data_IF_322666638736
#
_entry.id   IF_322666638736
#
_cell.length_a   1.000
_cell.length_b   1.000
_cell.length_c   1.000
_cell.angle_alpha   90.00
_cell.angle_beta   90.00
_cell.angle_gamma   90.00
#
_symmetry.space_group_name_H-M   'P 1'
#
loop_
_entity.id
_entity.type
_entity.pdbx_description
1 polymer ?
#
# COMPACT_ATOMS: atom_id res chain seq x y z
N UNK A 1 18.15 -33.15 -64.74
CA UNK A 1 16.80 -33.80 -64.28
C UNK A 1 16.26 -33.77 -62.94
N UNK A 2 15.46 -32.46 -62.67
CA UNK A 2 14.18 -33.03 -62.23
C UNK A 2 14.15 -33.28 -60.16
N UNK A 3 13.45 -32.87 -59.47
CA UNK A 3 12.32 -31.78 -59.39
C UNK A 3 12.70 -31.46 -57.85
N UNK A 4 11.52 -30.32 -57.46
CA UNK A 4 11.51 -29.80 -56.40
C UNK A 4 9.92 -30.18 -55.88
N UNK A 5 9.78 -30.58 -54.52
CA UNK A 5 8.67 -30.57 -53.48
C UNK A 5 9.24 -30.82 -51.99
N UNK A 6 8.79 -29.51 -51.30
CA UNK A 6 7.98 -28.58 -51.02
C UNK A 6 7.07 -29.13 -50.49
N UNK A 7 7.13 -29.34 -48.91
CA UNK A 7 5.96 -29.68 -47.97
C UNK A 7 6.09 -28.47 -46.98
N UNK A 8 4.75 -28.37 -46.38
CA UNK A 8 4.42 -26.79 -45.95
C UNK A 8 4.03 -27.05 -44.38
N UNK A 9 4.15 -25.70 -43.80
CA UNK A 9 4.11 -25.42 -42.47
C UNK A 9 2.53 -25.24 -42.00
N UNK A 10 1.79 -26.41 -41.78
CA UNK A 10 0.86 -25.83 -40.90
C UNK A 10 0.66 -24.80 -40.05
N UNK A 11 0.23 -23.55 -40.15
CA UNK A 11 -0.15 -22.94 -38.90
C UNK A 11 -1.73 -22.83 -38.30
N UNK A 12 -1.66 -23.44 -37.50
CA UNK A 12 -3.46 -23.54 -36.62
C UNK A 12 -3.68 -22.70 -35.81
N UNK A 13 -4.67 -21.40 -36.84
CA UNK A 13 -4.99 -20.57 -35.67
C UNK A 13 -5.97 -20.45 -35.41
N UNK A 14 -5.73 -20.52 -33.77
CA UNK A 14 -6.38 -20.48 -32.49
C UNK A 14 -7.82 -18.94 -32.32
N UNK A 15 -8.56 -19.24 -33.11
CA UNK A 15 -9.50 -18.00 -32.81
C UNK A 15 -10.13 -17.96 -31.30
N UNK A 16 -9.84 -17.11 -30.17
CA UNK A 16 -10.64 -17.52 -29.30
C UNK A 16 -12.04 -16.30 -29.25
N UNK A 17 -13.16 -16.93 -28.96
CA UNK A 17 -14.19 -16.88 -28.93
C UNK A 17 -14.27 -15.30 -27.70
N UNK A 18 -14.32 -14.28 -27.77
CA UNK A 18 -14.39 -13.79 -26.41
C UNK A 18 -16.43 -13.56 -26.46
N UNK A 19 -16.59 -14.02 -25.24
CA UNK A 19 -17.85 -14.43 -24.64
C UNK A 19 -18.14 -12.82 -23.92
N UNK A 20 -18.90 -11.55 -24.69
CA UNK A 20 -19.03 -10.79 -24.10
C UNK A 20 -20.33 -11.18 -22.82
N UNK A 21 -19.76 -11.06 -21.04
CA UNK A 21 -21.23 -11.55 -20.37
C UNK A 21 -22.13 -9.63 -20.35
N UNK A 22 -23.33 -9.93 -20.41
CA UNK A 22 -24.58 -9.20 -20.12
C UNK A 22 -24.09 -8.33 -19.31
N UNK A 23 -23.86 -7.08 -18.97
CA UNK A 23 -23.63 -5.93 -18.20
C UNK A 23 -24.99 -5.94 -16.75
N UNK A 24 -24.86 -6.26 -15.87
CA UNK A 24 -25.63 -6.28 -14.77
C UNK A 24 -26.91 -4.51 -15.04
N UNK A 25 -28.01 -4.50 -15.27
CA UNK A 25 -28.56 -3.80 -15.13
C UNK A 25 -28.79 -2.92 -13.73
N UNK A 26 -28.49 -1.92 -13.65
CA UNK A 26 -28.01 -0.89 -12.63
C UNK A 26 -30.23 -0.33 -12.29
N UNK A 27 -31.18 -1.01 -11.68
CA UNK A 27 -32.47 -0.44 -11.41
C UNK A 27 -32.22 0.50 -10.25
N UNK A 28 -32.54 2.32 -10.85
CA UNK A 28 -32.16 2.79 -9.54
C UNK A 28 -33.62 3.27 -8.96
N UNK A 29 -33.85 2.78 -8.28
CA UNK A 29 -35.10 2.59 -7.58
C UNK A 29 -35.01 3.99 -6.19
N UNK A 30 -35.37 5.15 -6.75
CA UNK A 30 -35.59 6.76 -5.75
C UNK A 30 -36.14 6.46 -4.91
N UNK A 31 -35.82 6.66 -3.90
CA UNK A 31 -37.05 6.62 -2.38
C UNK A 31 -35.74 7.59 -1.31
N UNK A 32 -36.60 8.60 -0.67
CA UNK A 32 -35.74 9.24 0.13
C UNK A 32 -36.47 8.29 1.60
N UNK A 33 -36.05 8.91 3.13
CA UNK A 33 -36.36 9.31 4.64
C UNK A 33 -36.23 8.26 4.95
N UNK A 34 -35.37 8.23 6.21
CA UNK A 34 -35.32 8.03 7.60
C UNK A 34 -35.32 6.78 8.02
N UNK A 35 -34.60 6.52 9.44
CA UNK A 35 -35.06 5.79 10.63
C UNK A 35 -34.62 4.13 10.20
N UNK A 36 -33.88 3.72 11.04
CA UNK A 36 -33.43 2.61 11.54
C UNK A 36 -34.17 1.29 11.00
N UNK A 37 -33.01 0.55 10.78
CA UNK A 37 -33.07 -1.23 11.31
C UNK A 37 -31.93 -2.11 10.81
N UNK A 38 -31.70 -3.08 11.82
CA UNK A 38 -30.40 -3.73 11.77
C UNK A 38 -30.85 -4.79 10.46
N UNK A 39 -29.57 -4.53 9.40
CA UNK A 39 -29.48 -5.38 8.48
C UNK A 39 -27.82 -6.13 8.81
N UNK A 40 -27.48 -7.35 8.18
CA UNK A 40 -26.42 -7.82 8.49
C UNK A 40 -25.06 -7.28 7.58
N UNK A 41 -24.11 -6.70 8.26
CA UNK A 41 -22.92 -6.49 7.64
C UNK A 41 -22.55 -6.93 6.31
N UNK A 42 -23.16 -6.60 5.28
CA UNK A 42 -22.65 -6.59 3.80
C UNK A 42 -21.76 -5.41 4.02
N UNK A 43 -20.68 -5.35 4.02
CA UNK A 43 -19.71 -4.21 4.14
C UNK A 43 -20.08 -3.38 2.54
N UNK A 44 -20.32 -2.52 3.00
CA UNK A 44 -20.97 -1.36 2.01
C UNK A 44 -19.23 -0.95 1.29
N UNK A 45 -19.18 -0.48 0.03
CA UNK A 45 -18.22 0.19 -0.64
C UNK A 45 -17.49 1.14 0.47
N UNK A 46 -18.02 2.21 0.81
CA UNK A 46 -17.56 2.94 1.78
C UNK A 46 -16.46 2.72 2.54
N UNK A 47 -16.57 1.30 3.22
CA UNK A 47 -15.50 0.55 3.95
C UNK A 47 -13.98 0.29 3.67
N UNK A 48 -13.90 0.86 2.15
CA UNK A 48 -12.76 0.33 1.27
C UNK A 48 -12.01 2.00 1.25
N UNK A 49 -12.68 2.99 2.18
CA UNK A 49 -12.10 4.27 1.83
C UNK A 49 -10.66 4.57 2.33
N UNK A 50 -9.52 5.24 1.22
CA UNK A 50 -8.27 4.95 1.70
C UNK A 50 -8.41 5.83 2.85
N UNK A 51 -7.44 5.78 3.98
CA UNK A 51 -7.60 6.19 5.34
C UNK A 51 -5.96 6.85 5.24
N UNK A 52 -6.06 8.57 5.79
CA UNK A 52 -5.32 9.22 5.43
C UNK A 52 -4.82 10.15 6.75
N UNK A 53 -4.58 9.46 7.98
CA UNK A 53 -4.32 10.09 9.04
C UNK A 53 -3.18 11.13 9.71
N UNK A 54 -1.74 10.66 8.58
CA UNK A 54 -0.81 11.77 8.74
C UNK A 54 -0.60 12.71 7.13
N UNK A 55 -0.10 14.24 7.46
CA UNK A 55 0.00 14.30 6.46
C UNK A 55 1.52 14.10 5.61
N UNK A 56 1.81 15.40 4.99
CA UNK A 56 2.75 14.91 3.92
C UNK A 56 4.56 15.04 4.75
N UNK A 57 4.94 13.68 4.89
CA UNK A 57 6.34 13.16 5.26
C UNK A 57 7.40 14.26 4.31
N UNK A 58 8.23 14.44 5.05
CA UNK A 58 9.65 14.53 4.98
C UNK A 58 10.40 13.11 5.42
N UNK A 59 11.10 13.13 4.10
CA UNK A 59 11.94 11.62 3.60
C UNK A 59 13.63 12.04 3.65
N UNK A 60 14.41 10.80 3.96
CA UNK A 60 15.09 10.92 4.58
C UNK A 60 15.44 9.94 3.46
N UNK A 61 16.59 9.56 2.69
CA UNK A 61 17.38 8.46 2.09
C UNK A 61 18.32 7.35 3.30
N UNK A 62 17.93 6.49 3.47
CA UNK A 62 18.77 5.54 4.29
C UNK A 62 19.26 4.28 3.91
N UNK A 63 19.15 4.29 2.42
CA UNK A 63 19.20 2.74 1.34
C UNK A 63 20.92 2.66 1.48
N UNK A 64 20.58 1.16 2.08
CA UNK A 64 22.27 0.36 2.38
C UNK A 64 22.00 -0.94 1.53
N UNK A 65 23.34 -1.69 1.57
CA UNK A 65 23.19 -2.82 1.40
C UNK A 65 22.49 -4.06 1.74
N UNK A 66 21.49 -3.84 3.49
CA UNK A 66 20.74 -4.39 3.96
C UNK A 66 19.54 -4.00 3.94
N UNK A 67 19.15 -3.30 2.88
CA UNK A 67 17.75 -2.29 2.91
C UNK A 67 17.28 -3.62 2.12
N UNK A 68 15.85 -3.62 1.95
CA UNK A 68 14.79 -4.55 1.52
C UNK A 68 14.49 -4.52 -0.20
N UNK A 69 14.14 -5.19 -0.48
CA UNK A 69 13.53 -5.17 -2.00
C UNK A 69 12.60 -4.32 -2.40
N UNK A 70 12.64 -3.20 -3.41
CA UNK A 70 11.89 -2.36 -3.73
C UNK A 70 11.00 -2.83 -4.52
N UNK A 71 10.72 -3.67 -4.94
CA UNK A 71 9.48 -4.81 -5.34
C UNK A 71 8.84 -5.63 -4.26
N UNK A 72 9.34 -5.74 -2.84
CA UNK A 72 8.37 -6.34 -2.00
C UNK A 72 7.88 -5.16 -0.97
N UNK A 73 8.68 -3.85 -0.96
CA UNK A 73 7.89 -3.01 -0.58
C UNK A 73 6.69 -2.04 -1.36
N UNK A 74 6.66 -2.27 -2.79
CA UNK A 74 5.79 -2.30 -3.61
C UNK A 74 4.70 -3.33 -3.64
N UNK A 75 4.80 -4.35 -3.66
CA UNK A 75 3.88 -5.16 -3.21
C UNK A 75 3.27 -5.27 -1.65
N UNK A 76 4.22 -4.67 -0.77
CA UNK A 76 3.29 -4.43 0.71
C UNK A 76 2.44 -3.46 0.68
N UNK A 77 2.86 -1.97 -0.05
CA UNK A 77 1.89 -1.17 -0.43
C UNK A 77 0.19 -1.79 -1.51
N UNK A 78 0.70 -3.02 -2.40
CA UNK A 78 -0.31 -3.17 -2.72
C UNK A 78 -1.63 -3.84 -2.05
N UNK A 79 -0.69 -4.68 -0.97
CA UNK A 79 -1.89 -5.57 -0.03
C UNK A 79 -2.54 -4.85 0.71
N UNK A 80 -2.46 -3.58 1.19
CA UNK A 80 -2.69 -2.61 2.13
C UNK A 80 -3.77 -1.97 1.16
N UNK A 81 -3.53 -1.76 -0.04
CA UNK A 81 -4.60 -1.18 -0.53
C UNK A 81 -6.19 -1.33 -0.10
N UNK A 82 -6.61 -2.43 0.23
CA UNK A 82 -8.17 -2.17 0.83
C UNK A 82 -8.56 -1.20 2.05
N UNK A 83 -7.88 -0.34 2.50
CA UNK A 83 -8.33 0.63 3.31
C UNK A 83 -7.99 -0.06 4.72
N UNK A 84 -8.04 0.49 5.83
CA UNK A 84 -7.85 0.53 6.96
C UNK A 84 -7.06 1.08 7.67
N UNK A 85 -6.45 1.26 9.00
CA UNK A 85 -5.28 2.06 9.60
C UNK A 85 -4.64 1.18 11.21
N UNK A 86 -3.79 1.70 11.53
CA UNK A 86 -3.56 1.44 12.71
C UNK A 86 -3.59 2.73 14.02
N UNK A 87 -3.89 2.07 15.05
CA UNK A 87 -4.07 2.99 15.84
C UNK A 87 -2.83 2.43 17.30
N UNK A 88 -1.60 3.27 17.60
CA UNK A 88 -1.04 2.98 18.07
C UNK A 88 -0.63 3.67 19.63
N UNK A 89 -0.22 3.14 20.65
CA UNK A 89 -0.02 4.00 21.63
C UNK A 89 1.83 3.91 21.46
N UNK A 90 2.04 5.37 22.02
CA UNK A 90 3.57 5.39 21.60
C UNK A 90 4.16 5.39 22.79
N UNK A 91 5.53 5.43 23.27
CA UNK A 91 6.34 5.91 22.25
C UNK A 91 7.29 4.93 21.44
N UNK A 92 7.21 3.97 21.78
CA UNK A 92 7.58 2.88 21.08
C UNK A 92 7.63 2.48 19.50
N UNK A 93 9.00 2.18 19.52
CA UNK A 93 8.88 1.63 17.78
C UNK A 93 7.45 0.56 17.82
N UNK A 94 6.82 0.42 16.68
CA UNK A 94 6.19 -0.88 16.37
C UNK A 94 6.46 -1.08 14.71
N UNK A 95 5.94 -2.10 14.37
CA UNK A 95 6.13 -2.78 12.91
C UNK A 95 4.42 -2.75 12.53
N UNK A 96 4.21 -2.46 11.60
CA UNK A 96 2.56 -2.25 11.51
C UNK A 96 2.36 -3.02 9.93
N UNK A 97 3.51 -2.86 9.28
CA UNK A 97 3.01 -3.60 8.04
C UNK A 97 4.35 -4.38 7.46
N UNK A 98 4.27 -5.56 6.92
CA UNK A 98 5.32 -6.37 6.51
C UNK A 98 4.82 -7.52 5.11
N UNK A 99 5.77 -7.35 4.18
CA UNK A 99 5.83 -8.19 2.93
C UNK A 99 6.99 -9.01 2.45
N UNK A 100 7.58 -10.18 2.06
CA UNK A 100 8.97 -10.43 1.80
C UNK A 100 10.08 -9.82 2.40
N UNK A 101 10.73 -8.71 1.89
CA UNK A 101 11.93 -8.53 2.70
C UNK A 101 11.67 -7.18 3.34
N UNK A 102 10.70 -6.65 2.74
CA UNK A 102 10.08 -5.44 3.45
C UNK A 102 9.36 -5.07 4.63
N UNK A 103 9.63 -4.35 5.67
CA UNK A 103 9.17 -3.93 6.83
C UNK A 103 8.48 -2.39 6.98
N UNK A 104 7.56 -2.01 7.75
CA UNK A 104 7.70 -0.74 7.70
C UNK A 104 6.88 -0.90 8.95
N UNK A 105 7.75 0.59 9.90
CA UNK A 105 7.00 0.28 11.37
C UNK A 105 7.15 1.91 11.64
N UNK A 106 6.74 2.44 12.88
CA UNK A 106 6.50 3.66 13.11
C UNK A 106 6.73 3.56 14.85
N UNK A 107 7.13 5.21 15.19
CA UNK A 107 6.87 5.77 16.66
C UNK A 107 6.60 6.85 16.53
N UNK A 108 5.84 7.18 17.57
CA UNK A 108 4.84 8.28 17.98
C UNK A 108 4.95 9.00 19.24
N UNK A 109 5.40 10.64 19.38
CA UNK A 109 5.08 11.30 20.52
C UNK A 109 4.84 12.31 20.28
N UNK A 110 4.26 12.94 21.10
CA UNK A 110 4.27 14.62 21.18
C UNK A 110 5.03 15.38 21.31
N UNK A 111 5.43 16.67 20.56
CA UNK A 111 6.06 17.36 20.79
C UNK A 111 6.69 17.47 22.26
N UNK A 112 5.55 17.77 23.09
CA UNK A 112 5.87 17.92 24.34
C UNK A 112 6.35 16.57 25.24
N UNK A 113 6.71 15.74 24.63
CA UNK A 113 7.28 14.21 25.50
C UNK A 113 6.08 13.21 26.19
N UNK A 114 4.43 14.42 25.77
CA UNK A 114 3.21 13.25 26.23
C UNK A 114 3.41 11.73 25.78
N UNK A 115 2.98 10.68 25.81
CA UNK A 115 2.32 9.49 25.65
C UNK A 115 1.03 9.44 25.22
N UNK A 116 0.97 9.30 24.06
CA UNK A 116 -0.99 9.11 23.33
C UNK A 116 -0.87 7.84 22.29
N UNK A 117 -1.57 7.67 21.78
CA UNK A 117 -2.43 7.15 20.78
C UNK A 117 -2.31 7.86 19.67
N UNK A 118 -1.87 7.70 18.60
CA UNK A 118 -1.53 8.11 17.05
C UNK A 118 -2.22 7.09 16.34
N UNK A 119 -2.75 7.60 15.00
CA UNK A 119 -3.39 6.98 14.24
C UNK A 119 -2.36 7.10 12.86
N UNK A 120 -2.60 5.83 12.28
CA UNK A 120 -1.18 6.00 10.69
C UNK A 120 -2.46 5.15 9.87
N UNK A 121 -3.07 5.76 8.78
CA UNK A 121 -3.93 5.16 8.00
C UNK A 121 -3.38 4.49 6.92
N UNK A 122 -4.03 3.67 6.28
CA UNK A 122 -3.27 2.66 5.22
C UNK A 122 -2.54 3.08 3.87
N UNK A 123 -3.53 4.59 3.46
CA UNK A 123 -2.90 5.75 2.47
C UNK A 123 -1.42 6.12 3.08
N UNK A 124 -1.37 6.76 4.18
CA UNK A 124 -0.20 7.11 4.71
C UNK A 124 1.14 6.22 4.57
N UNK A 125 1.17 4.85 4.66
CA UNK A 125 1.96 4.15 4.55
C UNK A 125 1.82 3.68 2.93
N UNK A 126 1.52 3.92 2.65
CA UNK A 126 1.21 3.78 0.97
C UNK A 126 2.16 4.73 0.03
N UNK A 127 1.73 5.86 0.27
CA UNK A 127 2.22 7.37 -0.46
C UNK A 127 3.72 7.16 0.59
N UNK A 128 4.21 7.02 1.80
CA UNK A 128 5.44 6.68 2.34
C UNK A 128 6.11 5.94 1.16
N UNK A 129 6.02 4.64 1.39
CA UNK A 129 6.61 3.80 0.62
C UNK A 129 6.91 4.06 -1.09
N UNK A 130 6.05 4.41 -1.87
CA UNK A 130 5.86 5.33 -3.57
C UNK A 130 6.93 6.05 -3.34
N UNK A 131 6.90 7.02 -2.58
CA UNK A 131 7.22 8.45 -2.86
C UNK A 131 8.74 8.03 -2.55
N UNK A 132 9.27 7.37 -1.12
CA UNK A 132 10.37 6.87 -1.16
C UNK A 132 10.99 5.93 -2.32
N UNK A 133 10.51 4.99 -2.99
CA UNK A 133 10.63 4.16 -3.90
C UNK A 133 11.07 5.27 -5.07
N UNK A 134 10.30 5.78 -5.47
CA UNK A 134 10.47 6.88 -6.45
C UNK A 134 11.72 7.95 -6.29
N UNK A 135 11.77 8.32 -5.32
CA UNK A 135 13.03 8.93 -5.02
C UNK A 135 14.21 8.66 -4.99
N UNK A 136 14.49 7.27 -4.29
CA UNK A 136 15.71 7.23 -3.33
C UNK A 136 16.01 5.33 -3.43
N UNK A 137 15.40 4.99 -4.56
CA UNK A 137 15.98 3.55 -4.92
C UNK A 137 16.79 3.35 -5.64
N UNK A 138 17.95 2.00 -4.69
CA UNK A 138 18.80 2.55 -5.61
C UNK A 138 19.41 0.60 -5.90
N UNK A 139 20.41 0.44 -6.37
CA UNK A 139 20.74 -1.03 -6.46
C UNK A 139 21.59 -2.01 -5.77
N UNK A 140 21.44 -3.14 -5.47
CA UNK A 140 21.90 -3.78 -4.64
C UNK A 140 23.43 -4.84 -5.63
N UNK A 141 24.24 -5.12 -4.74
CA UNK A 141 25.46 -5.71 -5.54
C UNK A 141 24.80 -6.88 -6.69
N UNK A 142 24.14 -7.48 -6.44
CA UNK A 142 23.52 -8.40 -7.90
C UNK A 142 22.37 -7.58 -8.39
N UNK A 143 22.45 -6.20 -8.36
CA UNK A 143 21.67 -5.49 -9.82
C UNK A 143 20.28 -5.54 -9.25
N UNK A 144 20.07 -5.85 -8.14
CA UNK A 144 18.35 -5.55 -7.69
C UNK A 144 18.06 -4.07 -7.31
N UNK A 145 16.66 -3.96 -7.42
CA UNK A 145 16.22 -2.69 -6.48
C UNK A 145 16.14 -2.91 -5.54
N UNK A 146 16.58 -1.70 -4.48
CA UNK A 146 16.50 -1.68 -2.91
C UNK A 146 16.20 -0.12 -2.50
N UNK A 147 15.61 -0.38 -0.96
CA UNK A 147 15.15 0.97 -0.61
C UNK A 147 15.09 0.87 0.75
N UNK A 148 15.86 1.68 1.50
CA UNK A 148 15.24 1.92 2.94
C UNK A 148 15.19 3.52 2.94
N UNK A 149 14.49 3.84 3.76
CA UNK A 149 13.99 5.40 3.70
C UNK A 149 13.67 5.40 5.54
N UNK A 150 13.62 6.90 6.11
CA UNK A 150 13.01 7.04 7.45
C UNK A 150 12.40 8.20 7.40
N UNK A 151 11.02 8.84 8.03
CA UNK A 151 10.69 9.87 7.74
C UNK A 151 9.94 10.68 8.40
N UNK A 152 9.71 11.46 8.68
CA UNK A 152 8.84 12.39 10.03
C UNK A 152 7.39 12.84 9.17
N UNK A 153 6.53 12.65 9.84
CA UNK A 153 5.08 13.53 9.63
C UNK A 153 4.18 13.43 11.06
N UNK A 154 3.15 14.64 10.84
CA UNK A 154 2.54 15.05 11.42
C UNK A 154 1.37 13.83 11.17
N UNK A 155 0.84 13.41 13.06
CA UNK A 155 -0.52 12.58 12.74
C UNK A 155 -1.70 13.08 13.21
N UNK A 156 -2.71 12.46 13.66
CA UNK A 156 -3.84 12.51 14.24
C UNK A 156 -3.80 11.76 15.34
N UNK A 157 -3.40 12.49 16.49
CA UNK A 157 -3.83 11.62 17.83
C UNK A 157 -5.01 11.75 18.78
N UNK A 158 -5.27 11.17 19.98
CA UNK A 158 -6.14 11.20 20.43
C UNK A 158 -6.34 12.16 21.42
N UNK A 159 -5.75 12.77 21.59
CA UNK A 159 -5.35 14.49 22.67
C UNK A 159 -4.54 15.40 22.02
N UNK A 160 -3.59 14.57 21.94
CA UNK A 160 -2.03 15.70 21.22
C UNK A 160 -2.16 16.26 19.67
N UNK A 161 -2.26 17.45 19.93
CA UNK A 161 -2.31 18.53 18.46
C UNK A 161 -1.16 18.55 17.39
N UNK A 162 0.01 17.93 18.55
CA UNK A 162 1.42 18.29 18.28
C UNK A 162 2.16 16.80 18.18
N UNK A 163 1.50 15.88 17.73
CA UNK A 163 2.42 14.65 17.64
C UNK A 163 2.41 14.36 16.68
N UNK A 164 3.90 13.89 16.67
CA UNK A 164 4.88 13.82 15.49
C UNK A 164 5.29 11.90 15.01
N UNK A 165 4.70 11.64 13.71
CA UNK A 165 5.19 9.85 13.93
C UNK A 165 6.02 10.23 12.95
N UNK A 166 7.18 9.37 13.58
CA UNK A 166 8.85 8.93 12.68
C UNK A 166 8.37 8.04 12.56
N UNK A 167 8.62 7.53 11.01
CA UNK A 167 8.62 6.04 10.60
C UNK A 167 9.91 5.50 9.61
N UNK A 168 9.73 4.06 9.35
CA UNK A 168 10.86 3.42 8.77
C UNK A 168 10.75 2.32 7.45
N UNK A 169 11.51 2.18 6.58
CA UNK A 169 11.43 1.27 5.28
C UNK A 169 12.62 0.61 5.54
N UNK A 170 12.59 -0.77 6.60
CA UNK A 170 13.80 -1.49 6.79
C UNK A 170 13.58 -3.54 6.51
N UNK A 171 14.55 -3.74 6.48
CA UNK A 171 14.56 -5.28 6.14
C UNK A 171 14.18 -6.10 6.95
N UNK A 172 13.47 -7.15 6.85
CA UNK A 172 12.75 -8.17 7.86
C UNK A 172 13.78 -9.06 8.60
N UNK A 173 14.05 -9.38 9.60
CA UNK A 173 14.80 -10.51 9.90
C UNK A 173 15.08 -11.58 9.00
#
# INVERSE_FOLDING_TARGET
>A
MHRLLGLAIAASALLALAQATPAPVVVVVGGGGDSTDSVPLFRRADDNKPEKDCGKSNITDQTSFASPLARDCMQLAANIRSGGGWSIFGPWQKEIAQFGTCAFGVTGISITGRLDTFYVGNQDVIDSITDSVQQFQHLSRDGKPIIGCEGKMGCKARISDDLIVTWGIYHTK
#
